data_IF_760028131858
#
_entry.id   IF_760028131858
#
_cell.length_a   1.000
_cell.length_b   1.000
_cell.length_c   1.000
_cell.angle_alpha   90.00
_cell.angle_beta   90.00
_cell.angle_gamma   90.00
#
_symmetry.space_group_name_H-M   'P 1'
#
loop_
_entity.id
_entity.type
_entity.pdbx_description
1 polymer ?
#
# COMPACT_ATOMS: atom_id res chain seq x y z
N UNK A 1 24.26 -19.43 -30.91
CA UNK A 1 23.86 -19.13 -29.11
C UNK A 1 23.79 -17.89 -28.62
N UNK A 2 23.19 -17.87 -27.73
CA UNK A 2 23.16 -16.29 -27.06
C UNK A 2 24.45 -16.22 -26.38
N UNK A 3 25.28 -15.33 -26.19
CA UNK A 3 26.44 -15.02 -25.47
C UNK A 3 26.12 -14.84 -24.02
N UNK A 4 26.77 -15.49 -23.02
CA UNK A 4 26.67 -15.70 -21.71
C UNK A 4 26.57 -14.09 -21.36
N UNK A 5 25.98 -13.33 -21.09
CA UNK A 5 25.26 -12.22 -20.84
C UNK A 5 26.12 -11.67 -19.48
N UNK A 6 26.61 -10.89 -19.26
CA UNK A 6 27.99 -10.78 -18.02
C UNK A 6 27.01 -10.57 -16.55
N UNK A 7 27.27 -11.55 -15.60
CA UNK A 7 26.46 -11.30 -14.66
C UNK A 7 25.91 -9.79 -14.13
N UNK A 8 27.05 -9.03 -13.96
CA UNK A 8 27.07 -7.38 -13.34
C UNK A 8 26.03 -6.82 -14.38
N UNK A 9 26.14 -6.51 -15.77
CA UNK A 9 25.25 -6.03 -16.37
C UNK A 9 23.57 -6.43 -16.60
N UNK A 10 23.36 -8.12 -16.32
CA UNK A 10 22.36 -8.36 -15.95
C UNK A 10 21.74 -8.11 -14.35
N UNK A 11 22.12 -7.94 -13.47
CA UNK A 11 21.53 -7.18 -12.39
C UNK A 11 21.69 -5.63 -12.28
N UNK A 12 22.42 -4.98 -13.38
CA UNK A 12 22.33 -3.73 -13.41
C UNK A 12 21.13 -3.56 -13.95
N UNK A 13 20.76 -4.15 -15.17
CA UNK A 13 19.78 -3.45 -15.95
C UNK A 13 18.28 -4.04 -14.86
N UNK A 14 18.17 -5.27 -14.51
CA UNK A 14 17.40 -5.42 -13.46
C UNK A 14 17.01 -4.87 -12.14
N UNK A 15 18.29 -3.68 -11.62
CA UNK A 15 17.84 -3.10 -10.90
C UNK A 15 17.22 -1.77 -11.56
N UNK A 16 17.57 -1.01 -12.47
CA UNK A 16 17.14 -0.03 -13.70
C UNK A 16 15.88 -0.20 -13.59
N UNK A 17 16.24 -0.95 -13.93
CA UNK A 17 14.05 -1.47 -14.61
C UNK A 17 13.32 -1.63 -13.38
N UNK A 18 13.89 -1.71 -12.47
CA UNK A 18 12.67 -1.77 -11.00
C UNK A 18 12.79 -0.70 -10.14
N UNK A 19 13.95 0.23 -10.33
CA UNK A 19 14.41 2.07 -10.33
C UNK A 19 12.94 2.62 -11.14
N UNK A 20 13.26 2.60 -12.51
CA UNK A 20 12.44 3.13 -13.57
C UNK A 20 10.85 2.97 -13.41
N UNK A 21 10.54 1.92 -13.06
CA UNK A 21 8.88 1.31 -12.63
C UNK A 21 8.26 1.80 -11.52
N UNK A 22 9.47 2.16 -10.33
CA UNK A 22 9.26 2.47 -9.05
C UNK A 22 8.99 3.98 -9.15
N UNK A 23 9.99 5.15 -9.84
CA UNK A 23 9.60 6.41 -10.43
C UNK A 23 8.57 6.91 -11.45
N UNK A 24 8.14 5.63 -12.30
CA UNK A 24 6.57 6.11 -12.98
C UNK A 24 5.66 5.70 -11.93
N UNK A 25 5.64 4.57 -11.06
CA UNK A 25 4.60 4.50 -10.10
C UNK A 25 3.90 5.41 -9.27
N UNK A 26 5.73 6.32 -9.05
CA UNK A 26 5.55 7.73 -7.72
C UNK A 26 4.72 8.83 -8.75
N UNK A 27 5.32 9.15 -9.67
CA UNK A 27 4.93 9.81 -10.40
C UNK A 27 3.26 9.85 -10.60
N UNK A 28 3.11 8.49 -10.95
CA UNK A 28 1.26 8.42 -10.93
C UNK A 28 0.20 8.59 -9.59
N UNK A 29 1.57 8.27 -8.83
CA UNK A 29 0.95 8.55 -7.23
C UNK A 29 0.63 10.22 -6.82
N UNK A 30 1.77 10.70 -7.50
CA UNK A 30 1.69 12.26 -6.98
C UNK A 30 0.75 13.07 -7.57
N UNK A 31 0.33 12.28 -8.84
CA UNK A 31 -1.02 13.43 -9.39
C UNK A 31 -2.47 13.03 -9.54
N UNK A 32 -2.37 11.64 -8.48
CA UNK A 32 -3.70 11.47 -7.97
C UNK A 32 -4.09 11.98 -6.57
N UNK A 33 -5.44 12.42 -6.57
CA UNK A 33 -5.97 13.18 -5.29
C UNK A 33 -5.98 12.50 -4.21
N UNK A 34 -5.90 12.92 -3.14
CA UNK A 34 -5.65 12.04 -2.13
C UNK A 34 -7.10 11.38 -1.35
N UNK A 35 -8.11 11.04 -2.08
CA UNK A 35 -9.18 10.93 -1.24
C UNK A 35 -9.67 9.74 -2.30
N UNK A 36 -8.44 8.56 -2.65
CA UNK A 36 -8.93 7.86 -3.76
C UNK A 36 -8.37 6.07 -2.50
N UNK A 37 -9.12 4.92 -2.93
CA UNK A 37 -8.24 4.00 -2.45
C UNK A 37 -7.59 3.43 -3.13
N UNK A 38 -7.26 3.78 -4.44
CA UNK A 38 -6.56 3.77 -5.34
C UNK A 38 -4.79 4.31 -4.91
N UNK A 39 -4.94 4.97 -4.13
CA UNK A 39 -3.92 6.22 -3.51
C UNK A 39 -3.28 4.90 -2.61
N UNK A 40 -4.10 4.76 -1.97
CA UNK A 40 -3.61 3.29 -0.85
C UNK A 40 -2.83 1.94 -2.00
N UNK A 41 -3.41 1.57 -2.41
CA UNK A 41 -2.83 0.14 -3.47
C UNK A 41 -1.51 0.87 -3.66
N UNK A 42 -1.19 2.10 -4.67
CA UNK A 42 0.40 2.51 -4.87
C UNK A 42 1.10 2.67 -3.79
N UNK A 43 1.09 3.62 -3.08
CA UNK A 43 1.73 3.75 -1.46
C UNK A 43 2.50 1.68 -1.46
N UNK A 44 1.13 0.78 -0.85
CA UNK A 44 1.62 -0.46 -0.63
C UNK A 44 2.59 -1.09 -2.15
N UNK A 45 2.32 -1.01 -3.59
CA UNK A 45 2.98 -1.02 -4.46
C UNK A 45 4.48 -0.56 -4.91
N UNK A 46 4.59 0.65 -4.24
CA UNK A 46 5.78 1.48 -4.16
C UNK A 46 6.58 0.80 -3.27
N UNK A 47 6.00 0.49 -1.63
CA UNK A 47 6.85 0.09 -0.91
C UNK A 47 7.41 -0.98 -1.33
N UNK A 48 6.90 -2.17 -1.83
CA UNK A 48 7.34 -3.09 -1.76
C UNK A 48 8.40 -3.01 -3.02
N UNK A 49 8.61 -1.80 -4.14
CA UNK A 49 9.24 -1.84 -5.42
C UNK A 49 10.35 -1.15 -4.31
N UNK A 50 10.31 -0.49 -3.31
CA UNK A 50 11.78 0.01 -2.35
C UNK A 50 12.22 -1.14 -1.97
N UNK A 51 11.34 -1.81 -1.17
CA UNK A 51 11.88 -3.11 -0.71
C UNK A 51 12.77 -4.07 -1.59
N UNK A 52 12.24 -4.25 -2.43
CA UNK A 52 12.80 -4.94 -3.92
C UNK A 52 14.12 -4.70 -4.28
N UNK A 53 13.88 -3.56 -4.49
CA UNK A 53 15.50 -2.47 -4.42
C UNK A 53 16.97 -2.71 -3.68
N UNK A 54 16.12 -2.20 -2.74
CA UNK A 54 17.11 -2.75 -1.18
C UNK A 54 17.67 -4.23 -1.23
N UNK A 55 17.03 -4.96 -1.17
CA UNK A 55 17.07 -6.12 -1.32
C UNK A 55 18.03 -6.65 -2.35
N UNK A 56 17.85 -6.15 -4.00
CA UNK A 56 18.54 -6.58 -5.05
C UNK A 56 19.84 -5.42 -4.71
N UNK A 57 20.23 -4.55 -4.37
CA UNK A 57 21.50 -3.78 -3.86
C UNK A 57 22.37 -4.52 -2.70
N UNK A 58 21.76 -4.49 -1.75
CA UNK A 58 21.99 -5.43 -0.53
C UNK A 58 22.76 -6.59 -1.14
N UNK A 59 22.14 -7.80 -2.08
CA UNK A 59 22.66 -8.83 -2.95
C UNK A 59 23.83 -8.47 -3.51
N UNK A 60 24.08 -7.61 -4.57
CA UNK A 60 24.83 -7.01 -5.33
C UNK A 60 26.44 -6.11 -4.31
N UNK A 61 25.58 -6.16 -3.29
CA UNK A 61 27.21 -5.53 -2.52
C UNK A 61 27.90 -7.27 -1.85
N UNK A 62 26.91 -8.23 -1.20
CA UNK A 62 27.20 -9.20 -0.78
C UNK A 62 27.60 -9.92 -2.62
N UNK A 63 27.56 -9.92 -3.24
CA UNK A 63 28.25 -10.80 -4.50
C UNK A 63 29.65 -10.22 -4.59
N UNK A 64 29.59 -8.58 -4.79
CA UNK A 64 31.05 -7.91 -4.52
C UNK A 64 31.82 -8.27 -3.66
N UNK A 65 31.16 -8.03 -2.58
CA UNK A 65 32.18 -8.95 -1.04
C UNK A 65 32.97 -9.92 -1.22
N UNK A 66 31.93 -11.03 -1.93
CA UNK A 66 32.51 -12.80 -2.22
C UNK A 66 33.79 -12.40 -3.05
N UNK A 67 33.16 -11.75 -4.35
CA UNK A 67 34.57 -11.35 -5.49
C UNK A 67 35.74 -11.00 -4.82
N UNK A 68 35.66 -10.11 -4.37
CA UNK A 68 36.80 -9.47 -3.52
C UNK A 68 37.62 -9.78 -2.72
N UNK A 69 36.68 -11.51 -1.83
CA UNK A 69 37.38 -12.08 -0.71
C UNK A 69 38.31 -13.29 -1.97
N UNK A 70 38.31 -13.12 -2.67
CA UNK A 70 38.75 -14.48 -3.69
C UNK A 70 40.34 -14.39 -4.18
N UNK A 71 41.40 -14.97 -3.21
CA UNK A 71 42.66 -14.45 -3.41
C UNK A 71 43.47 -14.23 -5.15
N UNK A 72 42.75 -15.62 -5.86
CA UNK A 72 42.49 -15.46 -7.33
C UNK A 72 41.99 -14.95 -8.21
N UNK A 73 41.21 -14.06 -7.75
CA UNK A 73 40.88 -12.84 -8.14
C UNK A 73 40.99 -11.54 -8.45
N UNK A 74 42.23 -11.31 -6.88
CA UNK A 74 42.92 -10.09 -7.09
C UNK A 74 44.30 -10.30 -6.83
N UNK A 75 44.87 -11.80 -7.41
CA UNK A 75 46.17 -11.94 -8.34
C UNK A 75 45.88 -11.85 -9.56
N UNK A 76 44.52 -12.47 -10.07
CA UNK A 76 44.71 -12.37 -11.89
C UNK A 76 44.22 -10.60 -12.07
N UNK A 77 43.60 -9.92 -11.20
CA UNK A 77 43.46 -8.47 -11.12
C UNK A 77 44.61 -7.54 -11.08
N UNK A 78 45.17 -7.84 -10.17
CA UNK A 78 46.44 -6.85 -10.27
C UNK A 78 47.31 -7.19 -11.20
N UNK A 79 47.72 -8.76 -11.81
CA UNK A 79 48.48 -9.21 -12.82
C UNK A 79 48.17 -8.58 -14.28
N UNK A 80 46.94 -8.06 -14.40
CA UNK A 80 46.68 -7.87 -15.46
C UNK A 80 46.20 -6.38 -15.25
N UNK A 81 45.88 -5.80 -14.40
CA UNK A 81 46.94 -4.40 -14.17
C UNK A 81 48.03 -3.69 -14.58
N UNK A 82 48.86 -4.86 -13.78
CA UNK A 82 50.33 -4.43 -13.97
C UNK A 82 50.55 -4.87 -15.30
N UNK A 83 50.55 -6.08 -15.97
CA UNK A 83 51.27 -6.37 -17.33
C UNK A 83 50.52 -5.75 -18.78
N UNK A 84 48.81 -5.11 -18.33
CA UNK A 84 47.84 -4.32 -19.50
C UNK A 84 47.73 -3.09 -18.80
N UNK A 85 48.43 -2.59 -18.40
CA UNK A 85 48.95 -1.30 -17.24
C UNK A 85 48.30 -0.03 -18.63
N UNK A 86 47.83 -0.31 -19.49
CA UNK A 86 47.28 0.53 -20.84
C UNK A 86 46.07 0.24 -21.24
N UNK A 87 45.54 -1.00 -20.82
CA UNK A 87 44.41 -1.56 -22.16
C UNK A 87 42.91 -2.04 -21.35
N UNK A 88 41.68 -2.18 -22.51
CA UNK A 88 40.56 -2.41 -22.12
C UNK A 88 40.56 -2.42 -21.18
N UNK A 89 40.91 -3.47 -19.87
CA UNK A 89 40.37 -3.73 -19.19
C UNK A 89 40.18 -2.63 -17.86
N UNK A 90 41.19 -1.87 -18.13
CA UNK A 90 41.15 -0.88 -17.14
C UNK A 90 40.06 0.42 -17.48
N UNK A 91 40.06 0.50 -18.41
CA UNK A 91 38.92 0.70 -19.22
C UNK A 91 37.31 0.38 -18.72
N UNK A 92 37.55 -0.87 -19.11
CA UNK A 92 35.76 -1.70 -18.01
C UNK A 92 35.91 -1.54 -17.00
N UNK A 93 37.08 -1.58 -15.81
CA UNK A 93 36.42 -1.20 -14.54
C UNK A 93 35.90 -0.18 -13.85
N UNK A 94 36.69 1.20 -14.89
CA UNK A 94 36.33 2.67 -14.33
C UNK A 94 34.80 2.73 -15.24
N UNK A 95 34.44 1.62 -16.16
CA UNK A 95 33.05 1.56 -16.78
C UNK A 95 31.85 1.57 -15.54
N UNK A 96 32.18 -0.10 -15.21
CA UNK A 96 31.95 -0.53 -14.31
C UNK A 96 31.45 0.31 -12.60
N UNK A 97 32.54 1.15 -12.63
CA UNK A 97 32.49 2.27 -11.18
C UNK A 97 31.69 3.20 -11.63
N UNK A 98 32.07 3.57 -13.07
CA UNK A 98 31.03 4.82 -13.05
C UNK A 98 29.43 4.56 -13.54
N UNK A 99 28.84 3.34 -13.70
CA UNK A 99 28.00 2.58 -14.19
C UNK A 99 27.33 2.67 -12.73
N UNK A 100 27.90 2.09 -11.54
CA UNK A 100 27.56 1.91 -9.93
C UNK A 100 27.70 3.28 -9.42
N UNK A 101 27.89 4.55 -9.72
CA UNK A 101 28.12 5.97 -9.50
C UNK A 101 26.55 6.40 -9.86
N UNK A 102 26.10 5.71 -11.03
CA UNK A 102 25.02 6.13 -11.60
C UNK A 102 23.96 5.45 -10.91
N UNK A 103 23.92 4.52 -11.10
CA UNK A 103 22.49 3.85 -10.05
C UNK A 103 22.78 4.35 -8.80
N UNK A 104 23.88 4.64 -7.96
CA UNK A 104 23.88 5.42 -6.64
C UNK A 104 23.13 6.40 -6.29
N UNK A 105 23.33 7.43 -7.66
CA UNK A 105 22.87 8.67 -8.35
C UNK A 105 20.99 8.13 -8.05
N UNK A 106 20.44 7.49 -8.52
CA UNK A 106 19.14 7.38 -9.06
C UNK A 106 18.63 6.38 -7.69
N UNK A 107 19.52 5.61 -6.98
CA UNK A 107 18.96 5.08 -5.32
C UNK A 107 18.66 6.27 -4.21
N UNK A 108 19.72 7.63 -4.84
CA UNK A 108 19.30 8.79 -3.47
C UNK A 108 18.17 9.39 -4.02
N UNK A 109 17.67 9.28 -5.07
CA UNK A 109 16.83 10.06 -5.43
C UNK A 109 15.28 8.87 -4.94
N UNK A 110 15.23 7.73 -5.41
CA UNK A 110 14.38 6.45 -4.63
C UNK A 110 14.25 6.81 -3.18
N UNK A 111 15.25 7.16 -2.36
CA UNK A 111 15.28 7.20 -0.87
C UNK A 111 14.78 8.28 -0.46
N UNK A 112 14.55 9.38 -1.45
CA UNK A 112 13.94 10.75 -0.97
C UNK A 112 12.51 10.35 -1.25
N UNK A 113 11.55 9.50 -2.27
CA UNK A 113 10.53 9.16 -2.53
C UNK A 113 9.76 8.05 -0.91
N UNK A 114 10.87 7.52 -0.57
CA UNK A 114 10.51 6.31 0.25
C UNK A 114 10.63 7.42 1.72
N UNK A 115 10.83 8.51 2.04
CA UNK A 115 10.59 9.35 2.81
C UNK A 115 9.70 9.84 2.58
N UNK A 116 9.02 10.84 1.56
CA UNK A 116 8.14 11.18 1.28
C UNK A 116 6.86 10.23 1.31
N UNK A 117 6.64 8.74 0.51
CA UNK A 117 5.93 7.81 1.35
C UNK A 117 5.90 7.84 2.94
N UNK A 118 6.42 7.74 3.67
CA UNK A 118 6.80 7.09 4.97
C UNK A 118 6.12 8.34 5.65
N UNK A 119 6.22 9.72 5.32
CA UNK A 119 5.65 10.97 5.98
C UNK A 119 4.31 10.80 5.80
N UNK A 120 3.69 10.23 4.70
CA UNK A 120 2.08 9.95 3.73
C UNK A 120 1.59 8.84 4.67
N UNK A 121 2.06 7.80 4.49
CA UNK A 121 1.43 6.88 5.63
C UNK A 121 1.19 6.97 7.52
N UNK A 122 2.48 7.74 7.83
CA UNK A 122 1.95 8.15 8.91
C UNK A 122 0.44 9.16 9.17
N UNK A 123 0.34 10.42 8.34
CA UNK A 123 -0.48 10.72 7.90
C UNK A 123 -1.85 9.94 7.77
N UNK A 124 -1.70 8.59 7.18
CA UNK A 124 -2.76 8.13 7.08
C UNK A 124 -3.37 6.89 8.11
N UNK A 125 -2.08 6.95 8.89
CA UNK A 125 -2.60 6.01 10.09
C UNK A 125 -3.30 7.42 11.39
N UNK A 126 -2.90 8.46 11.04
CA UNK A 126 -3.93 9.19 12.09
C UNK A 126 -5.08 9.47 11.70
N UNK A 127 -5.60 9.38 10.34
CA UNK A 127 -6.82 9.49 9.78
C UNK A 127 -7.75 8.50 9.85
N UNK A 128 -7.16 7.08 9.81
CA UNK A 128 -7.70 5.84 10.40
C UNK A 128 -8.12 5.93 11.91
N UNK A 129 -7.16 6.16 12.94
CA UNK A 129 -7.61 6.54 13.99
C UNK A 129 -8.70 7.35 14.49
N UNK A 130 -8.88 8.64 13.78
CA UNK A 130 -9.95 9.11 13.78
C UNK A 130 -11.17 8.74 13.50
N UNK A 131 -10.77 8.02 11.99
CA UNK A 131 -12.00 7.54 11.44
C UNK A 131 -12.40 6.38 12.49
N UNK A 132 -11.34 5.63 13.18
CA UNK A 132 -12.26 4.59 13.89
C UNK A 132 -12.78 5.22 15.66
N UNK A 133 -12.41 6.56 16.06
CA UNK A 133 -13.61 7.00 17.28
C UNK A 133 -14.62 7.68 16.21
N UNK A 134 -14.72 8.35 15.31
CA UNK A 134 -15.74 8.68 14.53
C UNK A 134 -16.75 7.27 14.28
N UNK A 135 -16.28 6.31 14.08
CA UNK A 135 -17.03 4.90 13.75
C UNK A 135 -17.46 4.60 15.52
N UNK A 136 -16.57 4.84 16.17
CA UNK A 136 -16.98 4.21 17.79
C UNK A 136 -18.42 4.84 18.23
N UNK A 137 -18.07 6.55 17.91
CA UNK A 137 -18.84 7.47 18.74
C UNK A 137 -20.62 6.98 17.12
N UNK A 138 -20.70 6.64 16.10
CA UNK A 138 -21.60 6.07 15.05
C UNK A 138 -21.88 5.00 15.55
N UNK A 139 -21.34 3.86 16.09
CA UNK A 139 -21.66 2.40 16.47
C UNK A 139 -22.48 3.18 17.79
N UNK A 140 -21.55 3.92 18.75
CA UNK A 140 -23.01 4.11 20.03
C UNK A 140 -24.40 5.16 19.81
N UNK A 141 -24.13 5.95 18.65
CA UNK A 141 -25.67 6.33 18.46
C UNK A 141 -26.38 5.43 17.43
N UNK A 142 -26.14 4.66 16.99
CA UNK A 142 -26.86 3.62 16.38
C UNK A 142 -27.17 2.45 17.08
N UNK A 143 -26.96 2.22 18.47
CA UNK A 143 -26.70 1.29 19.62
C UNK A 143 -28.32 1.88 20.30
N UNK A 144 -28.02 2.95 20.58
CA UNK A 144 -29.33 4.25 20.97
C UNK A 144 -30.47 4.18 20.19
N UNK A 145 -30.17 4.28 19.02
CA UNK A 145 -31.15 4.62 17.75
C UNK A 145 -32.10 2.96 17.65
N UNK A 146 -30.99 1.67 18.10
CA UNK A 146 -31.80 0.58 18.29
C UNK A 146 -32.83 0.26 19.26
N UNK A 147 -32.09 1.10 20.65
CA UNK A 147 -32.84 0.68 21.64
C UNK A 147 -33.60 1.75 21.33
N UNK A 148 -34.02 2.56 20.68
CA UNK A 148 -35.07 3.55 21.08
C UNK A 148 -36.54 3.16 19.62
N UNK A 149 -35.51 2.01 18.40
CA UNK A 149 -36.30 1.54 18.00
C UNK A 149 -37.07 0.26 18.49
N UNK A 150 -36.60 -0.77 19.00
CA UNK A 150 -36.70 -1.58 20.00
C UNK A 150 -38.22 -1.20 21.10
N UNK A 151 -37.70 0.26 22.29
CA UNK A 151 -38.34 0.71 22.67
C UNK A 151 -40.52 0.98 21.86
N UNK A 152 -40.18 1.44 20.65
CA UNK A 152 -41.30 1.79 19.91
C UNK A 152 -42.11 0.41 19.39
N UNK A 153 -41.09 -0.18 18.89
CA UNK A 153 -41.83 -1.52 18.93
C UNK A 153 -42.29 -2.72 20.26
N UNK A 154 -41.97 -2.38 21.45
CA UNK A 154 -42.75 -2.29 22.52
C UNK A 154 -43.70 -2.02 22.73
N UNK A 155 -43.95 -0.32 22.52
CA UNK A 155 -44.71 0.47 23.00
C UNK A 155 -45.61 0.26 21.95
N UNK A 156 -45.57 0.62 20.58
CA UNK A 156 -46.58 -0.07 19.76
C UNK A 156 -47.26 -1.56 20.26
N UNK A 157 -46.78 -1.91 21.20
CA UNK A 157 -46.88 -3.53 21.54
C UNK A 157 -48.15 -3.84 22.15
N UNK A 158 -49.39 -4.78 21.56
CA UNK A 158 -50.56 -5.00 21.76
C UNK A 158 -51.51 -4.27 22.58
N UNK A 159 -50.65 -3.46 23.52
CA UNK A 159 -52.44 -2.49 24.42
C UNK A 159 -52.84 -1.41 23.56
N UNK A 160 -52.35 -0.79 22.22
CA UNK A 160 -52.39 0.16 21.61
C UNK A 160 -53.83 -0.27 20.58
N UNK A 161 -53.19 -1.78 19.89
CA UNK A 161 -53.75 -2.66 19.13
C UNK A 161 -55.24 -3.05 19.81
N UNK A 162 -55.10 -3.77 20.99
CA UNK A 162 -56.25 -4.58 21.53
C UNK A 162 -57.43 -2.77 22.01
N UNK A 163 -56.74 -2.34 22.12
CA UNK A 163 -57.49 -0.61 22.62
C UNK A 163 -58.55 -0.38 21.15
N UNK A 164 -57.65 -0.21 20.14
CA UNK A 164 -58.24 -0.03 18.99
C UNK A 164 -59.19 -1.22 18.39
N UNK A 165 -59.03 -2.38 18.49
CA UNK A 165 -60.11 -3.79 18.55
C UNK A 165 -61.37 -2.96 19.16
N UNK A 166 -60.80 -2.76 20.59
CA UNK A 166 -62.07 -3.32 21.19
C UNK A 166 -62.76 -1.62 20.99
N UNK A 167 -62.59 -0.73 20.53
CA UNK A 167 -63.13 0.25 20.06
C UNK A 167 -64.05 -0.14 18.95
N UNK A 168 -63.48 -0.87 17.69
CA UNK A 168 -63.90 -1.13 16.99
C UNK A 168 -65.14 -1.80 16.43
N UNK A 169 -64.87 -3.24 17.43
CA UNK A 169 -65.98 -3.83 18.07
C UNK A 169 -67.55 -3.37 18.36
N UNK A 170 -67.04 -2.45 19.72
CA UNK A 170 -68.25 -1.86 20.53
C UNK A 170 -68.87 -0.84 19.24
N UNK A 171 -68.06 -0.49 18.17
CA UNK A 171 -69.02 0.70 16.73
C UNK A 171 -69.66 -0.52 16.19
N UNK A 172 -69.26 -1.04 15.64
CA UNK A 172 -69.69 -2.39 15.21
C UNK A 172 -71.17 -3.00 15.57
N UNK A 173 -70.88 -2.85 17.12
CA UNK A 173 -72.06 -3.48 17.85
C UNK A 173 -73.33 -2.29 17.75
N UNK A 174 -73.02 -1.54 18.09
CA UNK A 174 -73.89 -0.55 18.10
C UNK A 174 -74.61 0.06 16.43
N UNK A 175 -73.61 -0.01 15.87
CA UNK A 175 -74.26 -0.03 13.93
C UNK A 175 -74.95 -1.28 13.37
N UNK A 176 -74.56 -1.92 14.63
CA UNK A 176 -75.73 -3.67 13.67
C UNK A 176 -76.80 -3.39 14.60
N UNK A 177 -77.05 -2.90 15.84
CA UNK A 177 -78.55 -2.30 16.41
C UNK A 177 -79.14 -1.34 15.69
N UNK A 178 -78.65 -0.53 15.62
CA UNK A 178 -79.32 0.89 15.18
C UNK A 178 -80.17 0.22 13.46
N UNK A 179 -78.77 -0.82 12.95
CA UNK A 179 -79.47 -1.21 11.68
C UNK A 179 -80.57 -2.31 11.92
N UNK A 180 -80.73 -3.31 12.68
CA UNK A 180 -81.29 -4.36 13.17
C UNK A 180 -82.59 -3.73 13.76
N UNK A 181 -83.08 -2.92 14.18
CA UNK A 181 -83.93 -2.16 15.32
C UNK A 181 -84.41 -0.78 14.27
N UNK A 182 -83.83 -0.15 13.34
CA UNK A 182 -84.52 0.81 12.75
C UNK A 182 -84.33 -0.29 11.16
#
# INVERSE_FOLDING_TARGET
>A
MPSAQDPFYVVKEEIQESIDKLQSTFHQWEHIPSNTGERVNLIKELLAGCESIEWQVDELDKAIAVAARDPAWYGLMKWRLKNEGDGPALLALRQQDEDLDELGASLVRIGDVGLTIHDELLGQEKILDDLGMEMDSTSNRLDFVQKKVAMVMKKAGIKGQIMMILFLVVLFIVLFVLVFLT
#
